data_IF_782228846889
#
_entry.id   IF_782228846889
#
_cell.length_a   1.000
_cell.length_b   1.000
_cell.length_c   1.000
_cell.angle_alpha   90.00
_cell.angle_beta   90.00
_cell.angle_gamma   90.00
#
_symmetry.space_group_name_H-M   'P 1'
#
loop_
_entity.id
_entity.type
_entity.pdbx_description
1 polymer ?
#
# COMPACT_ATOMS: atom_id res chain seq x y z
N UNK A 1 64.51 2.99 40.24
CA UNK A 1 63.05 1.98 39.98
C UNK A 1 62.14 3.17 39.18
N UNK A 2 61.53 3.74 38.61
CA UNK A 2 60.47 4.60 38.25
C UNK A 2 59.35 3.52 37.54
N UNK A 3 58.31 3.12 38.26
CA UNK A 3 57.14 2.28 37.39
C UNK A 3 56.14 3.22 36.64
N UNK A 4 56.45 2.77 35.33
CA UNK A 4 55.17 3.43 33.99
C UNK A 4 53.96 2.74 35.36
N UNK A 5 53.00 3.54 34.73
CA UNK A 5 51.38 3.10 34.56
C UNK A 5 51.18 3.96 33.44
N UNK A 6 51.02 3.20 32.28
CA UNK A 6 50.22 3.50 30.84
C UNK A 6 48.56 3.15 31.66
N UNK A 7 47.81 4.45 31.36
CA UNK A 7 46.77 4.34 31.88
C UNK A 7 45.83 3.57 30.16
N UNK A 8 45.66 2.42 29.92
CA UNK A 8 44.81 1.99 28.24
C UNK A 8 43.54 1.80 28.88
N UNK A 9 42.67 3.26 28.95
CA UNK A 9 41.24 3.21 29.00
C UNK A 9 40.78 2.76 27.35
N UNK A 10 40.85 1.05 28.08
CA UNK A 10 39.73 0.31 26.74
C UNK A 10 38.41 0.68 26.62
N UNK A 11 37.95 1.67 25.98
CA UNK A 11 36.84 1.82 25.13
C UNK A 11 36.26 0.27 24.94
N UNK A 12 35.90 -0.50 25.42
CA UNK A 12 34.86 -1.65 24.22
C UNK A 12 33.63 -1.17 24.09
N UNK A 13 33.89 -0.49 22.50
CA UNK A 13 33.02 0.12 21.94
C UNK A 13 32.09 -0.83 21.56
N UNK A 14 30.77 -1.64 22.50
CA UNK A 14 29.82 -2.59 22.17
C UNK A 14 29.06 -2.15 20.77
N UNK A 15 29.44 -2.86 19.45
CA UNK A 15 28.77 -2.32 18.56
C UNK A 15 27.53 -3.55 18.84
N UNK A 16 26.18 -2.99 19.21
CA UNK A 16 24.96 -3.70 19.42
C UNK A 16 24.60 -3.86 17.91
N UNK A 17 24.42 -5.05 17.08
CA UNK A 17 24.28 -4.83 16.23
C UNK A 17 22.38 -4.86 16.00
N UNK A 18 21.88 -3.54 16.44
CA UNK A 18 20.38 -3.57 16.52
C UNK A 18 20.06 -4.20 15.19
N UNK A 19 19.27 -5.39 15.05
CA UNK A 19 18.24 -5.83 14.17
C UNK A 19 16.85 -4.96 14.04
N UNK A 20 17.23 -3.72 12.94
CA UNK A 20 16.49 -2.98 12.37
C UNK A 20 15.21 -3.19 12.63
N UNK A 21 14.07 -3.14 13.34
CA UNK A 21 12.69 -3.41 13.61
C UNK A 21 11.67 -2.87 12.57
N UNK A 22 11.26 -3.89 11.66
CA UNK A 22 10.89 -3.61 10.31
C UNK A 22 9.18 -3.24 10.96
N UNK A 23 8.97 -2.40 11.52
CA UNK A 23 7.45 -2.02 12.21
C UNK A 23 6.19 -2.12 10.60
N UNK A 24 5.51 -3.05 11.07
CA UNK A 24 3.76 -3.12 9.94
C UNK A 24 3.24 -1.95 9.89
N UNK A 25 2.09 -2.20 8.99
CA UNK A 25 1.33 -0.97 9.03
C UNK A 25 0.14 -1.07 10.22
N UNK A 26 -0.34 0.00 10.92
CA UNK A 26 -1.03 0.45 12.29
C UNK A 26 -0.25 0.24 13.27
N UNK A 27 1.60 -0.65 13.03
CA UNK A 27 2.00 -0.54 14.76
C UNK A 27 2.36 1.16 14.97
N UNK A 28 2.54 0.92 16.39
CA UNK A 28 3.10 2.04 16.60
C UNK A 28 4.54 2.80 16.46
N UNK A 29 4.44 4.01 16.11
CA UNK A 29 6.10 3.95 15.27
C UNK A 29 6.80 5.79 16.17
N UNK A 30 7.56 6.37 16.51
CA UNK A 30 8.22 7.27 17.15
C UNK A 30 9.20 7.96 16.46
N UNK A 31 8.93 8.99 15.41
CA UNK A 31 9.37 10.14 14.54
C UNK A 31 11.02 10.14 15.42
N UNK A 32 11.03 9.94 16.63
CA UNK A 32 12.59 10.36 17.34
C UNK A 32 13.49 9.31 17.09
N UNK A 33 12.93 7.75 16.90
CA UNK A 33 13.68 6.62 16.56
C UNK A 33 13.81 6.17 15.48
N UNK A 34 14.91 6.58 14.54
CA UNK A 34 15.25 6.46 13.15
C UNK A 34 15.38 4.50 13.53
N UNK A 35 16.20 4.41 14.23
CA UNK A 35 16.46 2.72 14.35
C UNK A 35 14.96 1.64 14.54
N UNK A 36 14.30 2.21 14.86
CA UNK A 36 12.88 1.60 15.05
C UNK A 36 11.72 2.17 13.73
N UNK A 37 12.54 2.61 12.56
CA UNK A 37 11.51 2.56 11.82
C UNK A 37 10.25 1.82 11.18
N UNK A 38 9.39 1.89 10.51
CA UNK A 38 8.06 1.41 9.92
C UNK A 38 8.99 0.92 8.53
N UNK A 39 8.63 -0.36 7.87
CA UNK A 39 9.06 -0.54 6.67
C UNK A 39 9.19 -0.03 5.54
N UNK A 40 10.10 0.78 4.93
CA UNK A 40 10.01 1.62 4.11
C UNK A 40 10.02 0.86 2.88
N UNK A 41 10.27 -0.56 3.02
CA UNK A 41 10.27 -1.43 1.45
C UNK A 41 8.65 -1.63 1.13
N UNK A 42 7.68 -1.50 2.41
CA UNK A 42 6.36 -1.87 1.91
C UNK A 42 5.64 -0.37 1.84
N UNK A 43 6.70 0.74 1.46
CA UNK A 43 6.14 2.19 1.61
C UNK A 43 5.42 2.20 2.40
N UNK A 44 5.72 1.84 3.63
CA UNK A 44 5.34 2.57 4.85
C UNK A 44 6.22 3.40 5.74
N UNK A 45 5.58 4.54 6.22
CA UNK A 45 6.59 5.89 6.79
C UNK A 45 5.65 6.25 8.51
N UNK A 46 6.24 6.35 9.06
CA UNK A 46 5.48 6.99 11.06
C UNK A 46 4.95 7.92 10.73
N UNK A 47 3.49 8.52 10.24
CA UNK A 47 2.45 9.42 10.86
C UNK A 47 2.88 9.73 11.80
N UNK A 48 3.26 11.51 11.73
CA UNK A 48 3.41 12.57 13.03
C UNK A 48 2.29 12.59 13.75
N UNK A 49 0.75 12.63 13.04
CA UNK A 49 -0.36 12.83 13.82
C UNK A 49 -1.11 11.85 14.47
N UNK A 50 -0.79 10.42 14.31
CA UNK A 50 -1.24 8.80 14.51
C UNK A 50 -0.40 8.56 15.33
N UNK A 51 0.94 8.82 15.05
CA UNK A 51 1.82 7.90 15.52
C UNK A 51 2.18 6.43 15.38
N UNK A 52 1.68 5.94 14.13
CA UNK A 52 1.66 5.02 13.59
C UNK A 52 2.13 4.88 12.25
N UNK A 53 2.66 3.55 11.49
CA UNK A 53 3.49 3.02 10.48
C UNK A 53 2.07 3.64 9.45
N UNK A 54 1.78 4.22 8.30
CA UNK A 54 1.11 4.30 7.74
C UNK A 54 1.26 3.93 6.28
N UNK A 55 0.93 4.19 4.92
CA UNK A 55 1.57 4.65 3.89
C UNK A 55 1.75 6.05 4.11
N UNK A 56 3.08 6.44 3.04
CA UNK A 56 3.87 7.46 3.13
C UNK A 56 3.39 8.22 2.71
N UNK A 57 1.96 8.24 1.74
CA UNK A 57 1.32 9.21 0.87
C UNK A 57 -0.02 8.90 1.35
N UNK A 58 -0.80 9.52 1.72
CA UNK A 58 -2.22 9.79 1.87
C UNK A 58 -3.41 9.41 1.08
N UNK A 59 -3.12 9.27 -0.35
CA UNK A 59 -3.67 8.84 -1.92
C UNK A 59 -3.29 7.69 -1.90
N UNK A 60 -2.49 6.75 -1.45
CA UNK A 60 -2.12 5.38 -1.02
C UNK A 60 -2.89 4.31 -0.71
N UNK A 61 -3.08 3.16 -1.11
CA UNK A 61 -4.09 2.29 -0.32
C UNK A 61 -3.08 1.36 0.23
N UNK A 62 -3.10 0.80 1.22
CA UNK A 62 -2.40 -0.08 2.05
C UNK A 62 -3.04 -1.88 1.51
N UNK A 63 -2.53 -2.49 1.22
CA UNK A 63 -2.93 -3.92 0.62
C UNK A 63 -2.23 -4.92 1.53
N UNK A 64 -3.33 -5.12 2.22
CA UNK A 64 -3.12 -6.10 3.70
C UNK A 64 -2.87 -7.48 3.15
N UNK A 65 -3.01 -7.78 2.16
CA UNK A 65 -2.63 -9.60 1.52
C UNK A 65 -1.11 -9.25 1.27
N UNK A 66 -0.74 -8.42 0.35
CA UNK A 66 0.83 -8.09 0.10
C UNK A 66 1.25 -7.81 1.11
N UNK A 67 0.82 -6.90 1.97
CA UNK A 67 1.25 -6.15 3.01
C UNK A 67 2.44 -4.93 2.67
N UNK A 68 1.96 -4.23 1.79
CA UNK A 68 2.85 -3.16 1.08
C UNK A 68 1.75 -2.06 0.25
N UNK A 69 1.79 -0.68 0.32
CA UNK A 69 1.50 0.90 -0.20
C UNK A 69 1.13 0.48 -1.60
N UNK A 70 0.55 0.67 -1.87
CA UNK A 70 -0.33 0.58 -3.73
C UNK A 70 -0.56 2.01 -3.98
N UNK A 71 0.20 2.47 -5.17
CA UNK A 71 -0.56 4.17 -6.15
C UNK A 71 -1.64 3.51 -7.00
N UNK A 72 -2.42 4.37 -6.79
CA UNK A 72 -4.13 4.53 -7.26
C UNK A 72 -3.54 4.49 -8.58
N UNK A 73 -4.67 4.28 -9.93
CA UNK A 73 -4.17 4.92 -11.16
C UNK A 73 -4.04 6.59 -11.32
N UNK A 74 -3.48 6.53 -11.72
CA UNK A 74 -2.91 8.31 -12.07
C UNK A 74 -2.55 8.96 -10.99
N UNK A 75 -2.02 8.31 -10.81
CA UNK A 75 -0.76 8.62 -9.16
C UNK A 75 0.80 8.19 -9.54
N UNK A 76 1.16 9.03 -8.64
CA UNK A 76 2.61 8.63 -9.47
C UNK A 76 3.32 7.25 -9.46
N UNK A 77 4.04 6.65 -9.73
CA UNK A 77 4.81 5.65 -9.09
C UNK A 77 6.37 5.54 -9.10
N UNK A 78 7.01 4.46 -8.63
CA UNK A 78 8.20 4.08 -8.84
C UNK A 78 8.50 2.69 -8.32
N UNK A 79 9.00 2.03 -9.58
CA UNK A 79 8.70 0.39 -9.45
C UNK A 79 9.49 -0.20 -8.08
N UNK A 80 10.22 0.25 -7.38
CA UNK A 80 11.19 -0.33 -6.57
C UNK A 80 10.19 0.55 -5.33
N UNK A 81 9.80 1.65 -4.91
CA UNK A 81 8.92 1.87 -3.32
C UNK A 81 7.38 2.03 -4.00
N UNK A 82 7.11 3.02 -4.73
CA UNK A 82 5.57 3.05 -5.30
C UNK A 82 5.01 2.24 -6.40
N UNK A 83 4.53 1.13 -5.93
CA UNK A 83 4.24 0.06 -7.08
C UNK A 83 2.65 0.05 -7.08
N UNK A 84 2.36 -0.15 -8.36
CA UNK A 84 0.62 0.34 -8.57
C UNK A 84 -0.17 -1.08 -7.97
N UNK A 85 -0.93 -0.80 -8.43
CA UNK A 85 -2.63 -1.46 -7.80
C UNK A 85 -2.44 -2.44 -8.69
N UNK A 86 -3.17 -3.77 -8.93
CA UNK A 86 -3.37 -5.12 -9.49
C UNK A 86 -3.41 -4.52 -10.70
N UNK A 87 -3.18 -5.35 -11.98
CA UNK A 87 -3.14 -5.04 -13.26
C UNK A 87 -3.14 -3.73 -13.66
N UNK A 88 -2.29 -3.01 -12.78
CA UNK A 88 -1.35 -1.11 -13.49
C UNK A 88 -0.11 -1.98 -13.77
N UNK A 89 0.21 -0.91 -14.54
CA UNK A 89 1.59 -1.09 -14.86
C UNK A 89 2.11 0.63 -14.82
N UNK A 90 3.58 0.47 -14.23
CA UNK A 90 4.22 2.11 -13.84
C UNK A 90 4.39 2.65 -15.62
N UNK A 91 3.62 3.55 -16.05
CA UNK A 91 4.16 4.17 -17.47
C UNK A 91 4.28 5.65 -17.03
N UNK A 92 5.58 5.90 -18.59
CA UNK A 92 5.72 7.36 -18.34
C UNK A 92 4.26 8.25 -19.30
N UNK A 93 3.79 9.34 -18.16
CA UNK A 93 2.89 10.09 -19.12
C UNK A 93 3.33 11.11 -20.59
N UNK A 94 2.59 12.00 -21.15
CA UNK A 94 3.11 13.03 -22.24
C UNK A 94 3.68 13.81 -21.44
N UNK A 95 4.07 14.20 -20.03
CA UNK A 95 5.04 15.06 -19.51
C UNK A 95 6.35 13.94 -19.01
N UNK A 96 6.03 12.81 -19.42
CA UNK A 96 7.66 12.26 -18.55
C UNK A 96 7.15 11.85 -17.21
N UNK A 97 6.45 11.65 -16.66
CA UNK A 97 5.99 11.43 -15.06
C UNK A 97 5.80 10.13 -15.33
N UNK A 98 6.10 9.44 -14.15
CA UNK A 98 5.87 7.84 -14.30
C UNK A 98 4.51 7.74 -13.53
N UNK A 99 3.50 7.27 -13.86
CA UNK A 99 2.05 7.24 -13.37
C UNK A 99 1.34 6.24 -13.57
N UNK A 100 0.49 5.27 -12.77
CA UNK A 100 -0.28 4.05 -12.85
C UNK A 100 -1.02 3.77 -13.34
N UNK A 101 -0.73 3.11 -14.95
CA UNK A 101 -1.94 3.00 -16.23
C UNK A 101 -2.01 1.05 -15.66
N UNK A 102 -3.47 0.94 -16.48
CA UNK A 102 -3.96 0.02 -16.66
C UNK A 102 -3.17 -1.09 -17.99
N UNK A 103 -2.87 -2.27 -17.59
CA UNK A 103 -1.93 -2.93 -17.96
C UNK A 103 -3.11 -3.23 -19.34
N UNK A 104 -2.02 -3.41 -20.60
CA UNK A 104 -2.98 -3.79 -21.74
C UNK A 104 -3.76 -4.92 -21.85
N UNK A 105 -5.13 -5.02 -22.21
CA UNK A 105 -6.12 -5.58 -21.85
C UNK A 105 -6.70 -5.57 -20.51
N UNK A 106 -6.69 -5.16 -19.83
CA UNK A 106 -7.25 -4.34 -18.66
C UNK A 106 -7.85 -3.05 -18.88
N UNK A 107 -9.03 -3.31 -18.04
CA UNK A 107 -10.03 -1.51 -18.17
C UNK A 107 -10.13 -1.22 -16.97
N UNK A 108 -9.86 0.17 -16.82
CA UNK A 108 -10.04 0.99 -15.32
C UNK A 108 -11.12 0.79 -15.16
N UNK A 109 -11.94 0.93 -13.77
CA UNK A 109 -13.02 1.05 -13.14
C UNK A 109 -12.84 2.11 -12.45
N UNK A 110 -13.48 3.48 -12.76
CA UNK A 110 -13.54 4.00 -11.45
C UNK A 110 -14.96 3.68 -10.83
N UNK A 111 -14.51 4.40 -9.59
CA UNK A 111 -15.89 3.87 -8.30
C UNK A 111 -16.72 5.29 -8.05
N UNK A 112 -16.43 6.09 -8.78
CA UNK A 112 -17.20 7.67 -9.03
C UNK A 112 -18.49 7.20 -9.60
N UNK A 113 -18.67 5.93 -10.02
CA UNK A 113 -20.26 5.64 -10.81
C UNK A 113 -21.43 5.24 -9.74
N UNK A 114 -21.58 5.96 -8.96
CA UNK A 114 -22.32 5.79 -8.08
C UNK A 114 -23.56 4.88 -8.44
N UNK A 115 -24.30 4.41 -7.80
CA UNK A 115 -24.93 3.31 -8.10
C UNK A 115 -26.46 3.61 -7.15
N UNK A 116 -27.30 4.44 -7.34
CA UNK A 116 -28.38 5.36 -6.29
C UNK A 116 -29.34 4.58 -6.15
N UNK A 117 -29.40 3.17 -6.82
CA UNK A 117 -30.55 2.41 -6.47
C UNK A 117 -29.95 1.12 -6.39
N UNK A 118 -29.12 0.38 -6.32
CA UNK A 118 -28.55 -1.25 -6.83
C UNK A 118 -26.99 -1.31 -6.31
N UNK A 119 -26.41 -2.55 -6.42
CA UNK A 119 -25.28 -3.50 -5.98
C UNK A 119 -24.50 -3.66 -7.19
N UNK A 120 -23.05 -3.50 -6.78
CA UNK A 120 -21.97 -4.17 -7.09
C UNK A 120 -21.77 -5.41 -7.03
N UNK A 121 -22.08 -5.80 -8.80
CA UNK A 121 -21.77 -7.63 -8.62
C UNK A 121 -20.39 -7.81 -9.48
N UNK A 122 -19.31 -8.22 -8.83
CA UNK A 122 -18.51 -9.18 -9.42
C UNK A 122 -18.89 -10.64 -9.95
N UNK A 123 -19.44 -10.67 -11.28
CA UNK A 123 -19.59 -11.75 -11.85
C UNK A 123 -18.40 -12.83 -12.27
N UNK A 124 -17.70 -13.66 -11.99
CA UNK A 124 -16.87 -14.56 -12.61
C UNK A 124 -17.56 -15.15 -13.39
N UNK A 125 -16.83 -14.73 -15.13
CA UNK A 125 -17.26 -15.79 -16.32
C UNK A 125 -16.68 -17.04 -16.13
N UNK A 126 -17.48 -17.68 -16.45
CA UNK A 126 -16.47 -19.62 -16.93
C UNK A 126 -14.84 -18.70 -17.80
N UNK A 127 -15.01 -18.21 -19.03
CA UNK A 127 -13.91 -17.15 -19.52
C UNK A 127 -13.19 -16.92 -18.43
N UNK A 128 -12.88 -16.07 -17.24
CA UNK A 128 -11.76 -15.54 -16.37
C UNK A 128 -12.01 -13.91 -16.98
N UNK A 129 -12.83 -13.48 -16.98
CA UNK A 129 -13.21 -11.71 -16.82
C UNK A 129 -14.07 -11.54 -16.09
N UNK A 130 -13.69 -10.33 -15.31
CA UNK A 130 -14.20 -9.53 -14.23
C UNK A 130 -15.69 -8.54 -14.69
N UNK A 131 -16.30 -8.52 -13.90
CA UNK A 131 -17.85 -7.51 -13.75
C UNK A 131 -17.69 -6.98 -12.98
N UNK A 132 -18.44 -5.84 -13.13
CA UNK A 132 -18.69 -4.90 -11.79
C UNK A 132 -19.74 -4.39 -12.30
N UNK A 133 -21.09 -4.65 -11.37
CA UNK A 133 -22.63 -4.38 -11.84
C UNK A 133 -22.84 -3.68 -10.46
N UNK A 134 -24.04 -2.85 -11.10
CA UNK A 134 -25.00 -2.45 -9.85
C UNK A 134 -26.48 -2.67 -9.91
N UNK A 135 -26.96 -3.65 -8.66
CA UNK A 135 -28.17 -4.33 -8.93
C UNK A 135 -29.52 -3.69 -8.27
N UNK A 136 -30.20 -3.36 -8.46
CA UNK A 136 -31.24 -1.85 -7.97
C UNK A 136 -32.35 -2.89 -7.24
N UNK A 137 -32.54 -4.30 -7.51
CA UNK A 137 -34.07 -4.97 -6.82
C UNK A 137 -33.77 -6.47 -7.09
N UNK A 138 -34.11 -7.17 -6.21
CA UNK A 138 -33.93 -8.63 -5.70
C UNK A 138 -33.35 -9.47 -6.41
N UNK A 139 -32.36 -9.96 -6.64
CA UNK A 139 -32.05 -11.33 -6.81
C UNK A 139 -32.63 -12.27 -5.62
N UNK A 140 -33.40 -13.16 -6.32
CA UNK A 140 -34.51 -14.48 -5.80
C UNK A 140 -33.64 -15.30 -4.75
N UNK A 141 -32.44 -15.72 -4.85
CA UNK A 141 -31.22 -16.32 -4.55
C UNK A 141 -30.20 -16.32 -4.83
N UNK A 142 -29.42 -14.79 -4.02
CA UNK A 142 -28.28 -14.74 -3.72
C UNK A 142 -27.47 -14.58 -2.22
N UNK A 143 -28.01 -15.34 -1.59
CA UNK A 143 -28.45 -15.52 -0.48
C UNK A 143 -26.64 -15.35 0.57
N UNK A 144 -26.05 -14.32 0.13
CA UNK A 144 -25.32 -13.47 1.59
C UNK A 144 -24.20 -12.16 0.73
N UNK A 145 -24.66 -11.37 -0.16
CA UNK A 145 -23.92 -10.34 0.04
C UNK A 145 -24.02 -9.31 0.66
N UNK A 146 -23.73 -8.97 1.73
CA UNK A 146 -24.02 -7.41 2.78
C UNK A 146 -22.61 -6.64 2.40
N UNK A 147 -24.36 -5.23 2.52
CA UNK A 147 -23.54 -4.29 2.30
C UNK A 147 -22.22 -3.83 3.00
N UNK A 148 -21.22 -3.25 1.74
CA UNK A 148 -20.91 -2.14 1.78
C UNK A 148 -19.40 -1.64 0.83
N UNK A 149 -19.76 -1.60 -0.82
CA UNK A 149 -18.39 -1.67 -1.32
C UNK A 149 -18.16 -0.13 -1.28
N UNK A 150 -17.62 0.14 -0.17
CA UNK A 150 -16.59 1.46 -0.03
C UNK A 150 -15.52 1.20 -0.76
N UNK A 151 -15.05 1.65 -1.90
CA UNK A 151 -14.29 2.02 -2.41
C UNK A 151 -14.14 3.15 -3.41
N UNK A 152 -12.92 3.73 -2.60
CA UNK A 152 -12.60 5.27 -3.33
C UNK A 152 -12.26 5.15 -4.56
N UNK A 153 -11.90 3.50 -4.75
CA UNK A 153 -10.08 3.08 -5.89
C UNK A 153 -10.91 2.86 -6.72
N UNK A 154 -10.04 2.97 -7.88
CA UNK A 154 -10.21 2.50 -9.67
C UNK A 154 -9.23 1.55 -9.78
N UNK A 155 -9.98 0.59 -9.79
CA UNK A 155 -9.54 -0.69 -10.10
C UNK A 155 -8.91 -1.34 -11.22
N UNK A 156 -7.75 -2.07 -11.58
CA UNK A 156 -8.12 -2.81 -13.39
C UNK A 156 -8.32 -4.10 -13.24
N UNK A 157 -9.36 -4.40 -14.07
CA UNK A 157 -10.31 -5.53 -14.68
C UNK A 157 -9.61 -6.02 -16.12
N UNK A 158 -9.43 -7.39 -15.78
CA UNK A 158 -9.55 -8.04 -17.21
C UNK A 158 -10.41 -8.41 -18.07
#
# INVERSE_FOLDING_TARGET
>A
MKCLLWFVFGLNFFLSSGNAINLKFGDPCSISDEINGCDLQAGLSCNSNTDKCECEFTWQVFDMERGICLSPLDQTCNNEIFRCIENAECKEDEQLLPICVCQDGTVPVESSRYCPWGMIVAGHSETGTFRICCSTNNVRNPAYVPEQCDLSQTICLH
#
